data_IF_902802469075
#
_entry.id   IF_902802469075
#
_cell.length_a   1.000
_cell.length_b   1.000
_cell.length_c   1.000
_cell.angle_alpha   90.00
_cell.angle_beta   90.00
_cell.angle_gamma   90.00
#
_symmetry.space_group_name_H-M   'P 1'
#
loop_
_entity.id
_entity.type
_entity.pdbx_description
1 polymer ?
#
# COMPACT_ATOMS: atom_id res chain seq x y z
N UNK A 1 18.96 10.65 8.53
CA UNK A 1 17.38 10.55 9.28
C UNK A 1 16.20 11.59 8.92
N UNK A 2 15.63 11.13 7.92
CA UNK A 2 14.01 12.29 7.46
C UNK A 2 13.49 12.53 8.93
N UNK A 3 12.92 13.92 8.67
CA UNK A 3 11.99 14.01 9.90
C UNK A 3 10.55 14.23 9.78
N UNK A 4 9.96 13.08 10.53
CA UNK A 4 8.70 12.62 10.17
C UNK A 4 7.72 14.14 10.28
N UNK A 5 7.38 14.27 8.89
CA UNK A 5 6.30 15.59 8.33
C UNK A 5 5.36 15.89 9.71
N UNK A 6 5.36 17.10 10.04
CA UNK A 6 4.87 17.86 11.06
C UNK A 6 3.59 18.00 10.99
N UNK A 7 2.59 17.20 11.46
CA UNK A 7 1.45 17.10 11.52
C UNK A 7 1.03 17.84 12.42
N UNK A 8 1.46 18.67 13.32
CA UNK A 8 1.20 19.68 13.98
C UNK A 8 0.13 20.79 13.85
N UNK A 9 0.54 21.15 12.69
CA UNK A 9 -1.02 22.50 12.01
C UNK A 9 -1.89 21.63 11.86
N UNK A 10 -2.29 20.59 11.48
CA UNK A 10 -3.39 19.89 11.47
C UNK A 10 -4.36 19.59 12.78
N UNK A 11 -5.64 20.15 12.87
CA UNK A 11 -6.20 20.38 13.83
C UNK A 11 -7.49 19.11 13.67
N UNK A 12 -8.26 18.88 14.86
CA UNK A 12 -9.62 18.38 14.68
C UNK A 12 -10.51 18.42 13.22
N UNK A 13 -10.37 19.88 13.63
CA UNK A 13 -11.55 20.96 12.60
C UNK A 13 -10.71 20.25 10.62
N UNK A 14 -9.77 20.07 10.62
CA UNK A 14 -8.74 20.02 9.33
C UNK A 14 -9.62 18.15 9.36
N UNK A 15 -9.79 17.58 9.97
CA UNK A 15 -10.28 16.56 9.84
C UNK A 15 -12.32 16.07 9.97
N UNK A 16 -12.67 16.92 10.07
CA UNK A 16 -14.38 17.10 9.91
C UNK A 16 -14.75 16.94 8.61
N UNK A 17 -14.21 17.35 7.20
CA UNK A 17 -15.22 17.05 6.33
C UNK A 17 -13.99 15.71 5.68
N UNK A 18 -13.66 15.18 7.06
CA UNK A 18 -13.12 13.78 6.58
C UNK A 18 -14.95 12.86 6.10
N UNK A 19 -14.31 12.29 4.81
CA UNK A 19 -15.68 10.81 4.78
C UNK A 19 -16.22 10.13 5.62
N UNK A 20 -16.74 10.70 6.67
CA UNK A 20 -17.92 9.64 7.79
C UNK A 20 -18.83 9.48 7.45
N UNK A 21 -19.60 7.79 7.55
CA UNK A 21 -18.52 6.88 7.50
C UNK A 21 -17.49 6.53 6.51
N UNK A 22 -16.17 5.92 6.32
CA UNK A 22 -15.39 5.59 5.88
C UNK A 22 -15.29 4.32 6.44
N UNK A 23 -14.70 3.12 5.81
CA UNK A 23 -14.51 2.12 5.90
C UNK A 23 -12.82 1.73 5.61
N UNK A 24 -12.27 1.75 6.73
CA UNK A 24 -10.74 1.52 6.89
C UNK A 24 -10.79 -0.82 6.89
N UNK A 25 -9.98 -0.55 5.51
CA UNK A 25 -9.75 -2.57 5.51
C UNK A 25 -8.31 -2.30 5.40
N UNK A 26 -7.36 -3.04 6.08
CA UNK A 26 -6.41 -3.30 5.72
C UNK A 26 -5.75 -4.76 5.86
N UNK A 27 -4.68 -5.18 4.70
CA UNK A 27 -4.39 -6.47 4.12
C UNK A 27 -2.91 -6.49 4.74
N UNK A 28 -2.35 -7.97 5.22
CA UNK A 28 -1.43 -8.42 5.36
C UNK A 28 -1.26 -9.97 5.24
N UNK A 29 -0.01 -10.79 4.89
CA UNK A 29 0.17 -11.76 4.56
C UNK A 29 0.65 -12.20 6.11
N UNK A 30 1.30 -11.24 7.24
CA UNK A 30 1.40 -11.63 8.31
C UNK A 30 0.94 -11.47 9.68
N UNK A 31 0.48 -12.80 10.30
CA UNK A 31 -0.58 -12.63 11.43
C UNK A 31 -0.18 -11.38 12.48
N UNK A 32 1.13 -11.22 12.87
CA UNK A 32 1.63 -10.51 13.87
C UNK A 32 1.26 -9.18 13.44
N UNK A 33 1.61 -8.79 11.85
CA UNK A 33 1.14 -7.19 11.50
C UNK A 33 -0.52 -6.97 11.47
N UNK A 34 -0.99 -8.34 11.08
CA UNK A 34 -2.67 -8.05 11.15
C UNK A 34 -2.89 -7.71 12.26
N UNK A 35 -2.33 -8.16 13.69
CA UNK A 35 -2.86 -8.49 15.05
C UNK A 35 -2.52 -6.57 15.49
N UNK A 36 -1.04 -6.36 15.10
CA UNK A 36 -0.80 -5.56 15.66
C UNK A 36 -1.27 -4.24 15.11
N UNK A 37 -1.48 -3.81 13.93
CA UNK A 37 -2.91 -2.93 12.97
C UNK A 37 -4.26 -2.83 13.98
N UNK A 38 -4.33 -4.07 14.70
CA UNK A 38 -5.66 -4.08 15.48
C UNK A 38 -5.36 -3.21 16.39
N UNK A 39 -4.39 -3.69 17.11
CA UNK A 39 -3.76 -3.12 18.01
C UNK A 39 -3.68 -1.58 18.21
N UNK A 40 -3.49 -1.59 16.99
CA UNK A 40 -2.98 0.50 16.89
C UNK A 40 -4.33 1.25 17.04
N UNK A 41 -5.17 0.10 15.95
CA UNK A 41 -6.75 0.99 16.03
C UNK A 41 -7.38 1.11 17.40
N UNK A 42 -7.19 0.08 18.19
CA UNK A 42 -7.50 0.31 19.85
C UNK A 42 -6.93 1.18 20.28
N UNK A 43 -5.58 1.41 20.58
CA UNK A 43 -4.77 2.48 20.94
C UNK A 43 -5.06 3.85 20.61
N UNK A 44 -5.83 4.14 19.04
CA UNK A 44 -6.09 5.24 18.55
C UNK A 44 -7.77 5.86 18.53
N UNK A 45 -8.62 4.53 18.72
CA UNK A 45 -9.71 4.81 18.86
C UNK A 45 -9.88 4.63 17.78
N UNK A 46 -9.46 3.76 16.18
CA UNK A 46 -10.04 4.09 15.45
C UNK A 46 -10.30 2.90 14.81
N UNK A 47 -11.20 2.30 14.00
CA UNK A 47 -11.57 1.09 14.47
C UNK A 47 -11.14 0.66 12.27
N UNK A 48 -9.71 -0.18 12.51
CA UNK A 48 -9.06 -0.58 11.67
C UNK A 48 -9.64 -1.69 11.57
N UNK A 49 -9.80 -2.74 10.42
CA UNK A 49 -10.24 -3.86 10.14
C UNK A 49 -9.25 -5.00 9.44
N UNK A 50 -8.13 -4.93 10.01
CA UNK A 50 -7.29 -5.93 9.69
C UNK A 50 -7.65 -7.93 8.89
N UNK A 51 -7.22 -8.08 7.84
CA UNK A 51 -7.20 -9.38 7.38
C UNK A 51 -6.36 -9.58 6.72
N UNK A 52 -6.11 -10.75 7.42
CA UNK A 52 -4.80 -12.01 7.09
C UNK A 52 -5.49 -12.59 5.19
N UNK A 53 -4.33 -12.05 4.28
CA UNK A 53 -4.93 -12.64 3.07
C UNK A 53 -3.58 -11.91 2.16
N UNK A 54 -3.55 -12.42 1.22
CA UNK A 54 -2.69 -12.28 0.00
C UNK A 54 -3.35 -11.23 -0.53
N UNK A 55 -2.75 -9.75 -1.04
CA UNK A 55 -3.34 -8.56 -1.55
C UNK A 55 -4.67 -8.52 -0.87
N UNK A 56 -5.31 -8.60 -2.21
CA UNK A 56 -6.94 -8.43 -1.99
C UNK A 56 -7.66 -9.67 -2.31
N UNK A 57 -6.70 -10.68 -2.21
CA UNK A 57 -7.64 -11.62 -3.00
C UNK A 57 -8.80 -12.44 -1.87
N UNK A 58 -9.05 -12.16 -0.90
CA UNK A 58 -10.20 -12.04 0.12
C UNK A 58 -11.19 -10.79 0.28
N UNK A 59 -10.78 -10.26 -0.67
CA UNK A 59 -11.57 -8.99 -0.57
C UNK A 59 -12.37 -8.47 -2.07
N UNK A 60 -11.71 -9.62 -2.92
CA UNK A 60 -12.48 -9.39 -4.18
C UNK A 60 -13.53 -10.25 -4.13
N UNK A 61 -14.67 -10.75 -5.22
CA UNK A 61 -14.93 -9.36 -6.20
C UNK A 61 -15.69 -8.22 -5.33
N UNK A 62 -15.98 -8.07 -3.96
CA UNK A 62 -17.07 -7.54 -3.25
C UNK A 62 -16.33 -6.03 -3.32
N UNK A 63 -15.41 -5.67 -3.79
CA UNK A 63 -14.46 -4.36 -3.61
C UNK A 63 -14.45 -3.72 -5.01
N UNK A 64 -14.73 -4.48 -6.03
CA UNK A 64 -14.63 -4.00 -7.59
C UNK A 64 -15.21 -2.44 -7.52
N UNK A 65 -14.52 -1.70 -8.13
CA UNK A 65 -15.09 -0.10 -8.34
C UNK A 65 -15.55 0.14 -7.56
N UNK A 66 -15.31 0.25 -5.74
CA UNK A 66 -15.34 0.36 -4.44
C UNK A 66 -14.42 1.22 -3.45
N UNK A 67 -13.13 1.10 -4.02
CA UNK A 67 -12.19 1.81 -3.16
C UNK A 67 -11.59 2.84 -3.42
N UNK A 68 -11.89 3.86 -2.72
CA UNK A 68 -11.96 5.13 -2.91
C UNK A 68 -10.63 6.14 -2.60
N UNK A 69 -9.86 4.82 -1.58
CA UNK A 69 -8.66 5.33 -1.47
C UNK A 69 -7.79 3.87 -1.07
N UNK A 70 -6.70 3.90 -1.85
CA UNK A 70 -5.52 2.87 -1.97
C UNK A 70 -4.83 3.12 -1.72
N UNK A 71 -4.18 2.60 -0.35
CA UNK A 71 -2.50 2.85 -0.49
C UNK A 71 -1.27 1.56 -0.23
N UNK A 72 -0.61 1.53 -0.73
CA UNK A 72 0.26 0.75 -0.53
C UNK A 72 2.06 0.91 -0.42
N UNK A 73 2.30 0.35 0.56
CA UNK A 73 3.54 0.67 0.70
C UNK A 73 4.56 -0.90 0.71
N UNK A 74 4.97 -1.38 -0.52
CA UNK A 74 5.03 -2.57 -0.71
C UNK A 74 6.75 -2.94 -0.03
N UNK A 75 7.21 -4.30 0.02
CA UNK A 75 8.25 -4.58 0.29
C UNK A 75 9.29 -4.34 -1.42
N UNK A 76 9.82 -3.37 -1.22
CA UNK A 76 10.31 -2.36 -2.71
C UNK A 76 11.49 -2.89 -2.34
N UNK A 77 12.24 -3.48 -1.96
CA UNK A 77 13.46 -4.06 -2.17
C UNK A 77 14.37 -5.02 -2.84
N UNK A 78 14.72 -4.86 -3.51
CA UNK A 78 16.07 -5.94 -4.85
C UNK A 78 16.35 -6.88 -3.73
N UNK A 79 15.95 -8.14 -4.40
CA UNK A 79 16.89 -9.50 -3.53
C UNK A 79 16.69 -10.69 -4.63
N UNK A 80 17.57 -11.56 -4.57
CA UNK A 80 17.65 -12.44 -5.57
C UNK A 80 16.67 -13.34 -5.31
N UNK A 81 16.06 -14.20 -6.69
CA UNK A 81 14.95 -15.14 -6.46
C UNK A 81 14.71 -16.09 -5.21
N UNK A 82 16.55 -16.58 -5.04
CA UNK A 82 16.53 -17.74 -4.00
C UNK A 82 16.17 -16.99 -2.43
N UNK A 83 17.03 -16.44 -2.67
CA UNK A 83 16.70 -15.15 -0.83
C UNK A 83 15.44 -14.79 -0.53
N UNK A 84 14.31 -14.37 -1.61
CA UNK A 84 12.75 -14.31 -1.94
C UNK A 84 11.87 -15.58 -1.20
N UNK A 85 12.15 -16.99 -1.97
CA UNK A 85 11.78 -18.11 -1.86
C UNK A 85 12.29 -18.45 0.03
N UNK A 86 13.44 -18.42 -0.18
CA UNK A 86 13.93 -18.15 1.55
C UNK A 86 13.11 -17.48 2.76
N UNK A 87 12.80 -16.33 1.92
CA UNK A 87 11.93 -15.49 3.08
C UNK A 87 10.36 -15.88 3.03
N UNK A 88 10.03 -16.48 2.28
CA UNK A 88 8.65 -17.12 2.26
C UNK A 88 8.83 -17.83 2.69
N UNK A 89 9.53 -19.14 2.76
CA UNK A 89 9.88 -20.00 3.75
C UNK A 89 9.98 -20.43 5.11
N UNK A 90 10.95 -19.09 5.27
CA UNK A 90 11.56 -19.29 6.92
C UNK A 90 11.38 -17.47 7.46
N UNK A 91 10.91 -16.59 7.17
CA UNK A 91 11.27 -15.00 7.40
C UNK A 91 9.94 -14.59 7.68
N UNK A 92 9.60 -14.05 8.65
CA UNK A 92 7.89 -13.16 8.66
C UNK A 92 8.41 -11.91 8.64
N UNK A 93 9.46 -11.75 9.20
CA UNK A 93 10.44 -10.07 8.59
C UNK A 93 10.70 -9.55 7.44
N UNK A 94 11.05 -11.04 6.88
CA UNK A 94 12.18 -10.48 5.88
C UNK A 94 10.99 -10.24 4.60
N UNK A 95 9.70 -10.88 4.51
CA UNK A 95 8.42 -10.45 3.91
C UNK A 95 8.14 -8.89 3.94
N UNK A 96 8.47 -8.42 4.88
CA UNK A 96 7.88 -6.85 5.01
C UNK A 96 9.19 -6.02 3.95
N UNK A 97 10.28 -6.90 3.53
CA UNK A 97 11.32 -5.71 2.26
C UNK A 97 11.15 -6.28 1.31
N UNK A 98 11.29 -7.57 1.42
CA UNK A 98 11.88 -8.54 -0.17
C UNK A 98 10.79 -8.95 -1.01
N UNK A 99 11.37 -7.53 -2.07
CA UNK A 99 10.52 -7.27 -3.27
C UNK A 99 10.83 -8.32 -4.37
N UNK A 100 11.69 -9.09 -5.06
CA UNK A 100 12.30 -9.78 -5.67
C UNK A 100 13.06 -8.98 -6.58
N UNK A 101 13.06 -9.53 -8.19
CA UNK A 101 13.49 -9.02 -9.22
C UNK A 101 13.32 -7.41 -9.33
N UNK A 102 14.09 -6.24 -8.99
CA UNK A 102 13.41 -5.02 -9.39
C UNK A 102 12.70 -4.47 -8.09
N UNK A 103 12.87 -5.23 -6.88
CA UNK A 103 11.76 -4.96 -6.12
C UNK A 103 10.46 -4.88 -6.23
N UNK A 104 10.05 -5.14 -7.17
CA UNK A 104 8.27 -5.52 -8.00
C UNK A 104 7.99 -6.52 -8.19
N UNK A 105 7.98 -7.69 -7.99
CA UNK A 105 7.15 -8.86 -7.63
C UNK A 105 6.01 -8.81 -7.16
N UNK A 106 5.54 -8.04 -6.05
CA UNK A 106 4.32 -7.73 -5.41
C UNK A 106 3.85 -6.87 -5.41
N UNK A 107 4.66 -5.45 -6.13
CA UNK A 107 3.77 -4.93 -6.88
C UNK A 107 2.66 -4.94 -7.74
N UNK A 108 3.95 -5.52 -8.93
CA UNK A 108 2.75 -5.80 -10.37
C UNK A 108 2.09 -6.84 -9.98
N UNK A 109 1.69 -7.59 -9.70
CA UNK A 109 0.79 -8.62 -8.68
C UNK A 109 -0.40 -7.43 -8.57
N UNK A 110 -0.17 -6.29 -7.63
CA UNK A 110 -1.36 -5.23 -7.19
C UNK A 110 -1.52 -4.92 -7.90
N UNK A 111 -0.46 -3.82 -9.13
CA UNK A 111 -0.54 -3.05 -10.43
C UNK A 111 -1.73 -3.69 -10.77
N UNK A 112 -1.80 -4.99 -11.24
CA UNK A 112 -2.65 -5.83 -12.35
C UNK A 112 -4.31 -5.46 -11.85
N UNK A 113 -4.71 -5.23 -10.66
CA UNK A 113 -5.73 -5.55 -10.33
C UNK A 113 -6.30 -3.98 -9.66
N UNK A 114 -5.51 -2.56 -9.60
CA UNK A 114 -5.60 -1.42 -9.18
C UNK A 114 -7.24 -0.99 -10.02
N UNK A 115 -7.02 -0.99 -11.43
CA UNK A 115 -8.12 -0.49 -12.02
C UNK A 115 -9.01 -0.59 -11.60
N UNK A 116 -9.34 -2.12 -11.56
CA UNK A 116 -10.52 -2.68 -10.88
C UNK A 116 -10.93 -2.51 -9.58
N UNK A 117 -10.24 -2.37 -8.57
CA UNK A 117 -10.48 -1.79 -7.47
C UNK A 117 -10.98 -0.44 -7.45
N UNK A 118 -10.45 0.20 -7.73
CA UNK A 118 -10.78 1.90 -7.68
C UNK A 118 -11.98 2.37 -7.77
N UNK A 119 -12.56 3.39 -7.32
CA UNK A 119 -14.15 3.67 -7.79
C UNK A 119 -13.81 4.59 -8.83
N UNK A 120 -14.67 5.42 -8.81
CA UNK A 120 -14.38 6.15 -10.57
C UNK A 120 -13.91 7.26 -9.53
N UNK A 121 -13.69 7.97 -8.41
CA UNK A 121 -13.08 8.81 -7.79
C UNK A 121 -12.05 8.30 -6.98
N UNK A 122 -11.54 7.03 -7.23
CA UNK A 122 -10.54 6.52 -6.54
C UNK A 122 -8.80 6.88 -6.45
N UNK A 123 -8.42 6.90 -5.64
CA UNK A 123 -7.17 7.49 -5.47
C UNK A 123 -6.16 6.02 -5.04
N UNK A 124 -4.54 5.99 -5.60
CA UNK A 124 -3.49 4.88 -5.41
C UNK A 124 -2.55 5.64 -4.73
N UNK A 125 -2.03 5.34 -3.94
CA UNK A 125 -0.94 5.90 -3.24
C UNK A 125 0.27 4.68 -3.40
N UNK A 126 1.50 5.01 -3.95
CA UNK A 126 2.36 3.99 -3.78
C UNK A 126 3.63 4.03 -3.49
N UNK A 127 3.88 3.67 -2.18
CA UNK A 127 5.59 3.40 -2.32
C UNK A 127 6.51 2.84 -3.17
N UNK A 128 7.21 3.70 -3.97
CA UNK A 128 8.44 3.70 -4.90
C UNK A 128 9.92 4.10 -4.44
N UNK A 129 10.89 3.52 -4.70
CA UNK A 129 12.61 3.72 -4.69
C UNK A 129 12.97 3.78 -6.05
N UNK A 130 14.20 4.53 -6.46
CA UNK A 130 14.23 4.70 -8.11
C UNK A 130 14.62 3.43 -8.11
N UNK A 131 15.11 2.51 -7.72
CA UNK A 131 15.11 1.05 -8.37
C UNK A 131 13.97 0.69 -8.81
N UNK A 132 12.70 1.10 -8.48
CA UNK A 132 11.73 0.61 -9.10
C UNK A 132 11.39 1.05 -9.99
N UNK A 133 11.75 2.06 -10.52
CA UNK A 133 11.25 2.97 -11.68
C UNK A 133 10.18 3.72 -11.76
N UNK A 134 9.74 4.35 -10.71
CA UNK A 134 8.87 4.95 -10.70
C UNK A 134 7.83 5.55 -11.68
N UNK A 135 8.84 6.18 -12.83
CA UNK A 135 8.32 6.53 -14.17
C UNK A 135 8.13 5.18 -15.33
N UNK A 136 8.39 4.07 -15.04
CA UNK A 136 8.39 3.01 -15.89
C UNK A 136 6.41 2.83 -15.52
N UNK A 137 6.22 2.19 -14.06
CA UNK A 137 4.61 2.22 -13.09
C UNK A 137 3.77 3.05 -13.51
N UNK A 138 4.49 4.51 -14.12
CA UNK A 138 3.41 5.54 -14.03
C UNK A 138 3.03 5.13 -15.33
N UNK A 139 3.73 5.34 -16.27
CA UNK A 139 3.60 4.62 -18.09
C UNK A 139 2.74 3.51 -18.16
N UNK A 140 2.73 2.55 -17.51
CA UNK A 140 2.26 1.49 -17.38
C UNK A 140 0.57 1.62 -16.73
N UNK A 141 0.50 2.46 -15.79
CA UNK A 141 -0.68 2.85 -15.30
C UNK A 141 -1.35 3.67 -16.31
N UNK A 142 -0.99 4.72 -17.00
CA UNK A 142 -1.27 5.41 -18.17
C UNK A 142 -1.88 4.32 -19.66
N UNK A 143 -1.32 3.29 -19.48
CA UNK A 143 -1.86 2.45 -20.56
C UNK A 143 -2.78 2.04 -19.91
N UNK A 144 -3.40 2.02 -18.70
CA UNK A 144 -4.77 1.46 -18.26
C UNK A 144 -5.79 2.10 -18.24
N UNK A 145 -5.44 3.65 -18.44
CA UNK A 145 -6.92 4.68 -18.06
C UNK A 145 -6.57 5.37 -17.29
N UNK A 146 -5.72 5.31 -16.12
CA UNK A 146 -5.02 5.43 -14.71
C UNK A 146 -3.88 6.84 -15.14
N UNK A 147 -4.56 7.98 -14.44
CA UNK A 147 -3.10 9.34 -14.39
C UNK A 147 -2.51 9.10 -13.21
N UNK A 148 -0.84 9.34 -13.45
CA UNK A 148 -0.22 9.88 -12.41
C UNK A 148 1.04 10.19 -12.04
N UNK A 149 1.18 10.49 -11.24
CA UNK A 149 2.10 11.69 -11.23
C UNK A 149 3.28 11.71 -9.98
N UNK A 150 4.55 11.51 -9.94
CA UNK A 150 5.53 11.22 -8.86
C UNK A 150 5.37 13.02 -8.21
N UNK A 151 5.31 12.75 -6.96
CA UNK A 151 5.17 13.67 -5.86
C UNK A 151 7.15 14.18 -5.61
N UNK A 152 7.27 15.23 -6.20
CA UNK A 152 9.29 15.50 -6.59
C UNK A 152 9.55 15.19 -5.00
N UNK A 153 10.93 14.86 -5.51
CA UNK A 153 12.07 14.75 -4.49
C UNK A 153 13.06 15.92 -4.45
N UNK A 154 12.37 17.11 -4.88
CA UNK A 154 13.37 17.89 -4.85
C UNK A 154 13.89 18.91 -3.71
N UNK A 155 14.90 18.34 -3.00
CA UNK A 155 15.90 18.92 -2.03
C UNK A 155 15.56 20.49 -2.47
N UNK A 156 14.84 21.55 -2.26
CA UNK A 156 15.28 22.71 -1.81
C UNK A 156 16.77 23.27 -1.24
#
# INVERSE_FOLDING_TARGET
MIPTPSYAHLSREDFKDVYEPAVYLCTDLNPHATRCTRLTGLSNSIPLNPVLTDLTSALLPRLERSVDVLVFNPPYVETEDDEAEMAQEGGVIERAWAGGKGGMRVTDRLLEQVESLLSDRGLFYLVAVPENKPLEIIEQMQARGLHGEASDWTVN
#
